data_IF_634763546217
#
_entry.id   IF_634763546217
#
_cell.length_a   1.000
_cell.length_b   1.000
_cell.length_c   1.000
_cell.angle_alpha   90.00
_cell.angle_beta   90.00
_cell.angle_gamma   90.00
#
_symmetry.space_group_name_H-M   'P 1'
#
loop_
_entity.id
_entity.type
_entity.pdbx_description
1 polymer ?
#
# COMPACT_ATOMS: atom_id res chain seq x y z
N UNK A 1 -11.61 -11.14 -7.54
CA UNK A 1 -10.35 -11.58 -6.86
C UNK A 1 -10.09 -11.71 -5.64
N UNK A 2 -10.21 -13.05 -4.80
CA UNK A 2 -10.51 -13.46 -3.47
C UNK A 2 -9.00 -13.38 -2.96
N UNK A 3 -8.81 -11.79 -2.43
CA UNK A 3 -7.80 -11.79 -1.33
C UNK A 3 -7.24 -12.89 -0.68
N UNK A 4 -8.29 -12.39 0.35
CA UNK A 4 -8.22 -13.56 1.54
C UNK A 4 -7.94 -14.90 1.48
N UNK A 5 -8.72 -15.84 0.50
CA UNK A 5 -8.33 -16.84 0.07
C UNK A 5 -6.82 -17.13 -0.35
N UNK A 6 -6.45 -15.96 -1.35
CA UNK A 6 -4.80 -16.02 -1.61
C UNK A 6 -3.73 -15.84 -0.80
N UNK A 7 -4.08 -14.92 0.70
CA UNK A 7 -3.38 -15.29 1.83
C UNK A 7 -3.36 -16.49 2.70
N UNK A 8 -4.35 -16.97 2.97
CA UNK A 8 -4.32 -18.49 3.30
C UNK A 8 -3.50 -18.87 2.90
N UNK A 9 -3.76 -18.99 1.05
CA UNK A 9 -2.73 -20.38 0.03
C UNK A 9 -1.33 -19.58 0.01
N UNK A 10 -0.87 -18.17 0.22
CA UNK A 10 0.02 -18.08 0.85
C UNK A 10 1.37 -18.78 2.34
N UNK A 11 0.00 -18.47 3.01
CA UNK A 11 0.48 -18.85 4.46
C UNK A 11 0.61 -20.42 4.84
N UNK A 12 -0.34 -21.14 4.42
CA UNK A 12 -0.31 -22.59 3.58
C UNK A 12 1.10 -22.96 3.10
N UNK A 13 1.40 -22.36 2.07
CA UNK A 13 2.26 -22.96 1.33
C UNK A 13 3.75 -22.08 2.32
N UNK A 14 3.90 -21.59 3.45
CA UNK A 14 4.83 -21.30 4.07
C UNK A 14 5.86 -20.02 3.28
N UNK A 15 5.12 -19.25 2.61
CA UNK A 15 5.71 -18.28 1.70
C UNK A 15 6.15 -16.81 2.44
N UNK A 16 7.35 -16.33 1.98
CA UNK A 16 8.10 -15.23 2.86
C UNK A 16 7.06 -13.94 2.64
N UNK A 17 6.10 -13.74 3.89
CA UNK A 17 5.19 -12.79 3.72
C UNK A 17 5.67 -11.29 4.20
N UNK A 18 5.57 -10.33 4.19
CA UNK A 18 5.89 -8.86 5.02
C UNK A 18 4.59 -8.24 4.97
N UNK A 19 3.66 -7.60 6.23
CA UNK A 19 2.75 -7.04 6.12
C UNK A 19 2.91 -5.30 6.38
N UNK A 20 2.33 -4.73 5.56
CA UNK A 20 2.55 -2.91 5.62
C UNK A 20 1.12 -2.51 6.03
N UNK A 21 0.78 -1.94 7.31
CA UNK A 21 -0.39 -1.86 7.90
C UNK A 21 -0.48 0.06 7.80
N UNK A 22 -1.33 0.19 6.83
CA UNK A 22 -2.08 1.72 6.90
C UNK A 22 -1.48 1.91 8.36
N UNK A 23 -1.57 3.42 8.46
CA UNK A 23 -1.44 3.99 9.02
C UNK A 23 -2.97 4.59 10.41
N UNK A 24 -4.00 4.13 9.71
CA UNK A 24 -5.26 4.08 10.59
C UNK A 24 -5.70 2.62 10.85
N UNK A 25 -4.52 1.74 11.10
CA UNK A 25 -5.04 0.52 11.57
C UNK A 25 -5.25 0.81 13.15
N UNK A 26 -4.48 1.57 13.99
CA UNK A 26 -5.35 1.64 15.19
C UNK A 26 -6.60 2.26 15.72
N UNK A 27 -7.33 2.60 14.96
CA UNK A 27 -8.62 3.01 15.22
C UNK A 27 -9.30 1.48 15.27
N UNK A 28 -9.05 0.58 13.86
CA UNK A 28 -9.42 -0.63 13.94
C UNK A 28 -9.11 -2.10 14.81
N UNK A 29 -7.69 -1.95 14.94
CA UNK A 29 -7.19 -3.21 15.70
C UNK A 29 -6.30 -2.57 16.89
N UNK A 30 -6.62 -2.83 18.44
CA UNK A 30 -5.40 -3.03 19.45
C UNK A 30 -3.71 -2.94 18.95
N UNK A 31 -3.07 -1.54 19.60
CA UNK A 31 -2.02 -1.80 19.26
C UNK A 31 -1.15 -1.81 20.53
N UNK A 32 -0.21 -2.90 21.14
CA UNK A 32 0.14 -3.72 19.84
C UNK A 32 -0.13 -5.05 19.71
N UNK A 33 -0.77 -5.36 20.22
CA UNK A 33 -1.48 -6.71 19.85
C UNK A 33 -1.57 -7.14 18.35
N UNK A 34 -1.83 -5.80 17.31
CA UNK A 34 -1.74 -6.00 16.00
C UNK A 34 -0.77 -6.85 15.47
N UNK A 35 0.64 -6.36 15.80
CA UNK A 35 1.76 -7.08 15.38
C UNK A 35 2.07 -8.30 16.16
N UNK A 36 1.66 -8.82 17.14
CA UNK A 36 1.69 -10.07 17.63
C UNK A 36 0.92 -11.07 16.79
N UNK A 37 -0.42 -10.72 15.97
CA UNK A 37 -1.66 -11.03 15.72
C UNK A 37 -0.60 -11.77 14.25
N UNK A 38 -0.43 -10.45 13.24
CA UNK A 38 0.08 -10.47 11.85
C UNK A 38 1.30 -11.73 12.29
N UNK A 39 2.16 -11.50 13.54
CA UNK A 39 3.17 -12.51 13.08
C UNK A 39 3.18 -13.86 13.50
N UNK A 40 1.69 -14.18 14.69
CA UNK A 40 1.47 -15.61 14.65
C UNK A 40 0.63 -15.97 13.22
N UNK A 41 -0.21 -15.03 12.53
CA UNK A 41 -0.99 -15.51 11.28
C UNK A 41 -0.09 -16.30 10.19
N UNK A 42 1.58 -15.27 10.26
CA UNK A 42 2.58 -15.91 9.42
C UNK A 42 3.45 -14.81 8.87
N UNK A 43 2.89 -13.44 9.15
CA UNK A 43 3.82 -12.56 8.55
C UNK A 43 5.46 -12.35 9.42
N UNK A 44 6.21 -12.39 8.70
CA UNK A 44 7.53 -12.81 9.14
C UNK A 44 8.02 -11.20 10.03
N UNK A 45 7.37 -9.83 9.25
CA UNK A 45 7.94 -8.66 9.34
C UNK A 45 6.17 -7.92 9.20
N UNK A 46 6.45 -7.09 9.73
CA UNK A 46 5.20 -6.16 10.14
C UNK A 46 6.18 -4.30 10.09
N UNK A 47 5.76 -3.72 8.68
CA UNK A 47 5.92 -2.69 8.18
C UNK A 47 4.78 -1.42 8.61
N UNK A 48 5.07 -0.65 8.89
CA UNK A 48 4.07 0.94 8.90
C UNK A 48 4.40 1.50 7.45
N UNK A 49 2.45 1.80 7.06
CA UNK A 49 3.35 2.74 5.45
C UNK A 49 3.62 4.33 5.63
N UNK A 50 3.15 4.34 7.16
CA UNK A 50 4.26 5.38 7.16
C UNK A 50 5.35 5.67 6.89
N UNK A 51 6.40 4.83 6.52
CA UNK A 51 7.82 4.77 6.20
C UNK A 51 7.44 5.46 4.55
N UNK A 52 7.04 4.73 3.87
CA UNK A 52 6.35 4.78 2.56
C UNK A 52 5.87 6.32 2.69
N UNK A 53 5.24 6.85 2.61
CA UNK A 53 4.56 8.10 3.22
C UNK A 53 5.46 9.10 3.38
N UNK A 54 6.60 8.77 4.65
CA UNK A 54 7.65 9.89 4.36
C UNK A 54 8.43 9.82 3.48
N UNK A 55 8.68 8.93 2.64
CA UNK A 55 9.35 9.01 1.26
C UNK A 55 8.38 9.22 -0.19
N UNK A 56 7.13 9.17 -0.05
CA UNK A 56 6.61 9.93 -0.83
C UNK A 56 6.29 11.86 -0.63
N UNK A 57 6.46 12.06 0.67
CA UNK A 57 6.71 13.49 0.69
C UNK A 57 7.86 14.12 0.60
N UNK A 58 8.86 13.55 0.78
CA UNK A 58 10.41 13.48 0.26
C UNK A 58 10.43 13.71 -1.12
N UNK A 59 9.71 13.19 -2.09
CA UNK A 59 9.39 12.74 -3.43
C UNK A 59 9.42 14.35 -3.86
N UNK A 60 7.84 14.59 -3.28
CA UNK A 60 6.92 15.33 -3.45
C UNK A 60 7.66 17.14 -3.58
N UNK A 61 8.54 17.25 -1.96
CA UNK A 61 9.06 18.60 -2.01
C UNK A 61 10.54 18.21 -2.83
N UNK A 62 10.56 17.45 -2.97
CA UNK A 62 11.73 17.58 -3.90
C UNK A 62 11.22 18.17 -5.73
N UNK A 63 10.27 17.68 -5.85
CA UNK A 63 9.91 18.08 -6.89
C UNK A 63 8.70 19.65 -7.51
N UNK A 64 8.38 19.97 -6.17
CA UNK A 64 8.60 21.56 -5.64
C UNK A 64 9.28 22.44 -5.88
N UNK A 65 10.87 21.79 -5.27
CA UNK A 65 11.87 22.51 -5.38
C UNK A 65 12.34 22.80 -6.81
N UNK A 66 12.37 21.50 -7.48
CA UNK A 66 12.92 21.30 -9.10
C UNK A 66 11.51 22.51 -9.92
N UNK A 67 10.85 22.31 -9.57
CA UNK A 67 9.75 23.67 -10.63
C UNK A 67 8.61 24.26 -9.95
N UNK A 68 9.17 25.11 -8.94
CA UNK A 68 8.60 26.55 -7.89
C UNK A 68 7.18 26.84 -8.54
N UNK A 69 6.80 26.83 -10.33
CA UNK A 69 6.12 27.66 -10.75
C UNK A 69 4.76 26.49 -11.15
N UNK A 70 5.40 24.91 -11.08
CA UNK A 70 4.35 23.85 -11.37
C UNK A 70 3.39 23.55 -10.77
N UNK A 71 1.92 23.54 -11.32
CA UNK A 71 1.20 22.67 -10.99
C UNK A 71 1.05 21.49 -10.90
N UNK A 72 0.84 21.23 -9.67
CA UNK A 72 0.74 19.46 -9.32
C UNK A 72 -0.84 18.83 -8.64
N UNK A 73 -0.96 17.85 -9.16
CA UNK A 73 -1.94 17.12 -8.16
C UNK A 73 -1.25 15.93 -7.33
N UNK A 74 -1.68 15.61 -6.32
CA UNK A 74 -1.14 14.56 -5.78
C UNK A 74 -1.99 13.48 -6.25
N UNK A 75 -1.49 12.33 -5.88
CA UNK A 75 -1.80 10.87 -6.80
C UNK A 75 -1.48 9.69 -5.51
N UNK A 76 -2.09 10.33 -4.53
CA UNK A 76 -1.73 8.51 -3.20
C UNK A 76 -3.19 8.01 -3.28
N UNK A 77 -4.14 8.44 -3.58
CA UNK A 77 -5.30 7.74 -3.35
C UNK A 77 -6.30 7.29 -5.23
N UNK A 78 -6.11 6.01 -5.53
CA UNK A 78 -6.51 5.66 -6.65
C UNK A 78 -7.75 5.90 -7.03
N UNK A 79 -8.72 6.10 -6.29
CA UNK A 79 -9.97 6.32 -6.32
C UNK A 79 -9.88 8.25 -6.97
N UNK A 80 -9.23 9.18 -6.60
CA UNK A 80 -8.73 10.75 -7.30
C UNK A 80 -8.29 9.83 -8.66
N UNK A 81 -7.41 9.41 -9.21
CA UNK A 81 -6.55 9.52 -9.74
C UNK A 81 -7.80 8.99 -10.88
N UNK A 82 -8.09 7.75 -10.98
CA UNK A 82 -9.44 7.18 -11.46
C UNK A 82 -10.55 8.31 -11.71
N UNK A 83 -10.93 9.05 -11.18
CA UNK A 83 -12.22 9.66 -11.07
C UNK A 83 -11.68 11.03 -12.14
N UNK A 84 -10.46 11.68 -11.42
CA UNK A 84 -9.93 12.39 -12.81
C UNK A 84 -9.42 12.25 -14.01
N UNK A 85 -9.22 11.03 -14.29
CA UNK A 85 -8.90 10.31 -15.72
C UNK A 85 -9.68 10.19 -15.95
N UNK A 86 -11.08 9.50 -15.85
CA UNK A 86 -12.16 9.55 -16.40
C UNK A 86 -13.19 10.59 -17.19
N UNK A 87 -13.22 11.54 -16.11
CA UNK A 87 -14.43 12.37 -15.88
C UNK A 87 -13.36 13.86 -15.94
N UNK A 88 -12.21 13.97 -15.81
CA UNK A 88 -11.39 15.25 -16.31
C UNK A 88 -9.85 14.84 -16.68
N UNK A 89 -9.92 14.48 -17.48
CA UNK A 89 -8.90 13.78 -18.52
C UNK A 89 -7.77 14.95 -18.67
N UNK A 90 -8.47 16.49 -19.04
CA UNK A 90 -7.69 17.59 -19.45
C UNK A 90 -6.95 17.50 -17.85
N UNK A 91 -6.70 17.32 -16.27
CA UNK A 91 -6.02 17.40 -15.65
C UNK A 91 -5.37 16.32 -15.43
N UNK A 92 -5.30 15.14 -15.97
CA UNK A 92 -4.23 14.02 -15.79
C UNK A 92 -2.93 15.12 -15.74
N UNK A 93 -2.55 15.80 -16.79
CA UNK A 93 -1.33 16.23 -17.34
C UNK A 93 -0.40 16.83 -15.95
N UNK A 94 -1.25 17.24 -14.79
CA UNK A 94 -1.27 17.90 -13.60
C UNK A 94 -0.49 16.84 -12.45
N UNK A 95 -0.69 15.55 -12.82
CA UNK A 95 -0.79 14.36 -11.37
C UNK A 95 1.49 14.06 -11.88
N UNK A 96 1.11 14.17 -10.22
CA UNK A 96 2.82 13.43 -9.86
C UNK A 96 2.92 12.45 -10.26
N UNK A 97 3.68 12.39 -11.63
CA UNK A 97 3.78 11.26 -12.18
C UNK A 97 5.47 10.38 -11.99
N UNK A 98 5.91 11.11 -10.85
CA UNK A 98 7.09 10.33 -10.55
C UNK A 98 7.49 10.29 -8.84
N UNK A 99 5.84 10.61 -8.37
CA UNK A 99 6.15 10.61 -7.20
C UNK A 99 5.25 9.22 -6.54
N UNK A 100 5.64 8.59 -6.11
CA UNK A 100 5.44 7.02 -5.70
C UNK A 100 3.85 7.17 -4.58
N UNK A 101 3.18 6.39 -4.56
CA UNK A 101 2.21 6.44 -3.66
C UNK A 101 2.96 5.95 -2.03
N UNK A 102 2.22 6.14 -0.81
CA UNK A 102 2.70 5.54 0.31
C UNK A 102 2.81 4.27 0.73
N UNK A 103 1.97 3.37 -0.45
CA UNK A 103 1.63 1.69 -0.64
C UNK A 103 2.94 1.29 -1.73
N UNK A 104 3.03 1.71 -2.46
CA UNK A 104 3.95 1.58 -3.96
C UNK A 104 5.67 2.01 -2.69
N UNK A 105 5.70 2.96 -2.22
CA UNK A 105 6.93 3.50 -1.73
C UNK A 105 7.67 2.05 -0.73
N UNK A 106 6.16 2.06 0.13
CA UNK A 106 6.45 1.02 1.48
C UNK A 106 6.75 -0.37 1.12
N UNK A 107 6.24 -0.56 -0.13
CA UNK A 107 6.47 -1.99 -1.14
C UNK A 107 8.06 -2.16 -1.65
N UNK A 108 8.40 -1.12 -1.99
CA UNK A 108 10.13 -0.85 -2.23
C UNK A 108 11.03 -0.77 -1.23
N UNK A 109 10.18 -0.14 -0.28
CA UNK A 109 11.31 -0.74 1.59
C UNK A 109 11.65 -1.88 1.67
N UNK A 110 10.33 -2.62 1.45
CA UNK A 110 10.36 -3.94 1.97
C UNK A 110 11.02 -4.54 1.19
N UNK A 111 11.31 -4.61 -0.49
CA UNK A 111 11.69 -4.97 -1.57
C UNK A 111 13.22 -5.07 -0.96
N UNK A 112 13.44 -3.73 -0.43
CA UNK A 112 15.12 -3.59 -0.38
C UNK A 112 15.74 -4.19 1.01
N UNK A 113 14.57 -3.94 2.02
CA UNK A 113 15.18 -4.20 3.11
C UNK A 113 15.33 -5.77 3.94
N UNK A 114 13.90 -6.08 3.10
CA UNK A 114 13.30 -7.67 3.03
C UNK A 114 13.69 -8.78 1.84
N UNK A 115 14.80 -9.22 1.19
CA UNK A 115 14.55 -9.19 -0.51
C UNK A 115 13.95 -10.81 0.12
N UNK A 116 13.33 -11.04 -0.92
CA UNK A 116 12.41 -12.29 -1.26
C UNK A 116 11.28 -12.17 -0.23
N UNK A 117 10.67 -11.35 0.73
CA UNK A 117 9.65 -11.28 1.26
C UNK A 117 8.85 -10.32 0.50
N UNK A 118 7.23 -11.27 -0.05
CA UNK A 118 6.22 -10.70 -0.98
C UNK A 118 5.32 -9.68 0.05
N UNK A 119 4.92 -8.07 -0.33
CA UNK A 119 4.72 -7.55 0.75
C UNK A 119 3.13 -7.56 0.27
N UNK A 120 2.60 -7.18 1.36
CA UNK A 120 0.90 -7.05 1.52
C UNK A 120 0.67 -6.29 2.38
N UNK A 121 -0.25 -5.51 1.40
CA UNK A 121 -0.85 -4.11 1.63
C UNK A 121 -1.91 -4.62 3.02
N UNK A 122 -2.11 -4.06 3.90
CA UNK A 122 -3.39 -4.16 4.40
C UNK A 122 -3.70 -2.75 5.25
N UNK A 123 -4.84 -2.23 4.31
CA UNK A 123 -5.58 -0.86 4.72
C UNK A 123 -7.15 -0.68 4.71
N UNK A 124 -7.71 0.63 4.55
CA UNK A 124 -8.86 0.77 4.73
C UNK A 124 -9.72 0.47 3.03
N UNK A 125 -8.43 0.85 2.26
CA UNK A 125 -9.46 1.02 0.77
C UNK A 125 -9.49 -0.15 0.10
N UNK A 126 -10.78 -0.22 -0.64
CA UNK A 126 -10.51 -1.85 -1.32
C UNK A 126 -10.06 -0.91 -3.04
N UNK A 127 -9.89 0.62 -2.98
CA UNK A 127 -9.09 0.71 -4.60
C UNK A 127 -7.72 0.73 -4.52
N UNK A 128 -7.19 0.01 -3.15
CA UNK A 128 -5.52 0.02 -3.47
C UNK A 128 -5.40 -1.25 -4.34
N UNK A 129 -6.49 -2.31 -4.75
CA UNK A 129 -6.03 -3.54 -5.38
C UNK A 129 -5.72 -3.36 -6.41
N UNK A 130 -6.38 -2.01 -7.35
CA UNK A 130 -6.28 -1.80 -8.78
C UNK A 130 -5.04 -1.14 -8.87
N UNK A 131 -5.16 -0.63 -7.59
CA UNK A 131 -3.34 0.40 -7.37
C UNK A 131 -2.42 -0.56 -8.14
N UNK A 132 -2.17 -1.83 -7.12
CA UNK A 132 -1.54 -2.90 -6.93
C UNK A 132 -1.51 -3.44 -8.23
N UNK A 133 -2.51 -3.75 -8.97
CA UNK A 133 -2.57 -4.81 -10.18
C UNK A 133 -2.75 -3.98 -11.37
N UNK A 134 -3.11 -2.80 -11.75
CA UNK A 134 -2.79 -1.95 -13.04
C UNK A 134 -1.90 -0.59 -13.02
N UNK A 135 -2.12 0.24 -11.93
CA UNK A 135 -1.02 1.21 -11.86
C UNK A 135 0.64 0.73 -11.64
N UNK A 136 0.79 -0.27 -10.80
CA UNK A 136 1.86 -0.47 -10.11
C UNK A 136 2.19 -1.93 -10.09
N UNK A 137 2.07 -2.05 -11.18
CA UNK A 137 2.23 -4.14 -10.90
C UNK A 137 3.57 -4.81 -10.41
N UNK A 138 4.20 -4.21 -11.19
CA UNK A 138 5.95 -4.56 -10.44
C UNK A 138 6.31 -4.66 -9.06
N UNK A 139 5.76 -4.67 -8.07
CA UNK A 139 6.48 -4.48 -6.59
C UNK A 139 5.46 -6.28 -6.17
N UNK A 140 3.93 -6.66 -7.50
CA UNK A 140 3.44 -7.77 -6.70
C UNK A 140 3.11 -7.83 -5.23
N UNK A 141 2.33 -6.50 -4.96
CA UNK A 141 1.43 -6.62 -3.81
C UNK A 141 0.32 -6.66 -3.71
N UNK A 142 -0.18 -8.22 -2.52
CA UNK A 142 -1.08 -7.98 -2.08
C UNK A 142 -1.91 -7.17 -1.51
N UNK A 143 -3.54 -6.81 -1.28
CA UNK A 143 -3.74 -6.13 -1.00
C UNK A 143 -4.98 -6.41 -0.08
N UNK A 144 -5.28 -6.82 0.83
CA UNK A 144 -6.39 -6.66 1.76
C UNK A 144 -6.61 -5.78 2.49
N UNK A 145 -7.91 -5.47 2.62
CA UNK A 145 -8.82 -4.63 3.40
C UNK A 145 -8.92 -4.86 5.57
N UNK A 146 -9.16 -3.97 5.84
CA UNK A 146 -9.12 -4.34 7.55
C UNK A 146 -10.46 -5.71 7.96
N UNK A 147 -11.49 -5.14 6.89
CA UNK A 147 -12.54 -6.07 7.20
C UNK A 147 -12.47 -7.34 6.45
N UNK A 148 -11.62 -7.32 5.60
CA UNK A 148 -10.66 -8.94 5.15
C UNK A 148 -10.13 -9.24 6.34
N UNK A 149 -9.64 -8.47 6.39
CA UNK A 149 -8.26 -9.30 7.45
C UNK A 149 -9.09 -9.53 8.77
N UNK A 150 -10.08 -8.39 9.39
CA UNK A 150 -10.80 -8.80 10.33
C UNK A 150 -11.57 -10.68 10.52
N UNK A 151 -12.15 -10.60 8.98
CA UNK A 151 -12.53 -12.16 8.42
C UNK A 151 -11.50 -13.31 8.80
N UNK A 152 -10.49 -12.83 8.29
CA UNK A 152 -9.27 -14.03 8.96
C UNK A 152 -9.01 -14.35 9.93
N UNK A 153 -8.70 -13.23 10.73
CA UNK A 153 -8.92 -13.32 12.54
C UNK A 153 -10.09 -14.15 13.02
N UNK A 154 -11.13 -14.05 12.67
CA UNK A 154 -12.11 -14.69 13.34
C UNK A 154 -12.31 -16.11 13.16
N UNK A 155 -11.45 -16.82 12.12
CA UNK A 155 -11.86 -18.06 11.27
C UNK A 155 -10.15 -19.04 11.77
#
# INVERSE_FOLDING_TARGET
MNEPKALIDLIDNKEKLAAMLAPSFPIIFPYPAIITMLRKLGFAYVVEVAAGAKKTNEELISLLKSDPNGRYITSPCPTVVRMIKKQMPQYAKYFTHNVDSPMAATAKIVREQYPGYKPVFIGPCVMKKFEATEDVPEPNILVLTYLELSEIFNH
#
